data_IF_043044471750
#
_entry.id   IF_043044471750
#
_cell.length_a   1.000
_cell.length_b   1.000
_cell.length_c   1.000
_cell.angle_alpha   90.00
_cell.angle_beta   90.00
_cell.angle_gamma   90.00
#
_symmetry.space_group_name_H-M   'P 1'
#
loop_
_entity.id
_entity.type
_entity.pdbx_description
1 polymer ?
#
# COMPACT_ATOMS: atom_id res chain seq x y z
N UNK A 1 50.37 0.57 -39.60
CA UNK A 1 49.67 1.45 -38.20
C UNK A 1 47.67 1.35 -38.20
N UNK A 2 47.31 0.80 -37.93
CA UNK A 2 45.44 0.78 -38.24
C UNK A 2 45.47 -0.08 -36.08
N UNK A 3 46.04 0.54 -35.54
CA UNK A 3 45.50 -0.37 -34.16
C UNK A 3 44.31 0.99 -33.30
N UNK A 4 44.15 2.13 -33.48
CA UNK A 4 43.19 2.54 -32.32
C UNK A 4 41.80 2.97 -33.00
N UNK A 5 41.28 2.46 -33.61
CA UNK A 5 39.67 2.70 -34.14
C UNK A 5 38.96 1.79 -33.38
N UNK A 6 39.30 0.78 -33.24
CA UNK A 6 38.52 -0.18 -32.53
C UNK A 6 37.93 -0.07 -31.15
N UNK A 7 38.26 0.46 -30.35
CA UNK A 7 38.26 1.17 -29.19
C UNK A 7 37.11 2.14 -28.74
N UNK A 8 37.72 3.01 -29.38
CA UNK A 8 35.92 4.26 -29.47
C UNK A 8 34.76 4.14 -30.12
N UNK A 9 34.81 2.82 -30.90
CA UNK A 9 33.77 2.55 -31.60
C UNK A 9 32.66 1.08 -30.81
N UNK A 10 33.73 0.34 -29.92
CA UNK A 10 33.18 -0.11 -28.83
C UNK A 10 32.41 0.47 -27.76
N UNK A 11 33.35 1.29 -27.09
CA UNK A 11 32.57 2.15 -26.17
C UNK A 11 31.24 3.18 -26.64
N UNK A 12 30.95 3.17 -27.69
CA UNK A 12 29.39 3.90 -28.19
C UNK A 12 29.03 2.88 -28.16
N UNK A 13 29.32 1.85 -28.67
CA UNK A 13 28.45 0.63 -28.88
C UNK A 13 28.01 0.37 -26.93
N UNK A 14 28.58 -0.05 -26.25
CA UNK A 14 28.17 -0.41 -25.15
C UNK A 14 27.51 0.71 -24.25
N UNK A 15 27.26 1.92 -24.81
CA UNK A 15 26.91 3.22 -24.39
C UNK A 15 25.73 3.51 -24.44
N UNK A 16 25.85 2.88 -26.57
CA UNK A 16 23.96 2.93 -26.82
C UNK A 16 23.24 1.55 -26.41
N UNK A 17 23.62 0.27 -25.85
CA UNK A 17 23.15 -0.94 -25.46
C UNK A 17 23.19 -0.57 -24.13
N UNK A 18 23.58 0.30 -23.18
CA UNK A 18 23.13 1.02 -21.91
C UNK A 18 21.83 1.67 -21.93
N UNK A 19 22.08 2.66 -22.59
CA UNK A 19 20.76 3.41 -23.37
C UNK A 19 19.72 3.36 -23.19
N UNK A 20 20.07 2.38 -24.75
CA UNK A 20 18.52 1.51 -24.80
C UNK A 20 18.24 0.69 -23.94
N UNK A 21 19.39 0.25 -22.98
CA UNK A 21 18.57 -1.03 -21.88
C UNK A 21 17.65 0.14 -20.79
N UNK A 22 18.25 1.23 -20.43
CA UNK A 22 17.63 2.09 -19.52
C UNK A 22 16.54 2.86 -20.11
N UNK A 23 16.50 3.41 -21.35
CA UNK A 23 15.37 4.02 -22.17
C UNK A 23 14.24 2.97 -22.24
N UNK A 24 14.57 1.34 -22.60
CA UNK A 24 13.52 0.20 -22.69
C UNK A 24 13.10 -0.15 -21.31
N UNK A 25 13.77 0.21 -20.25
CA UNK A 25 13.04 -0.38 -18.72
C UNK A 25 11.77 0.11 -19.28
N UNK A 26 10.64 -0.33 -19.01
CA UNK A 26 9.50 -0.83 -18.79
C UNK A 26 9.19 -0.81 -17.87
N UNK A 27 8.07 0.66 -17.43
CA UNK A 27 7.67 0.99 -16.61
C UNK A 27 7.02 -0.44 -15.48
N UNK A 28 7.25 -0.78 -14.85
CA UNK A 28 6.84 -1.96 -13.68
C UNK A 28 5.51 -2.14 -14.35
N UNK A 29 4.91 -3.58 -14.86
CA UNK A 29 4.09 -4.06 -15.67
C UNK A 29 2.71 -3.73 -14.35
N UNK A 30 1.98 -2.45 -14.83
CA UNK A 30 0.48 -2.15 -14.51
C UNK A 30 0.23 -2.94 -13.21
N UNK A 31 -0.08 -3.09 -12.09
CA UNK A 31 -0.76 -3.44 -10.98
C UNK A 31 -2.02 -3.03 -11.06
N UNK A 32 -2.31 -2.47 -12.18
CA UNK A 32 -3.85 -2.09 -13.04
C UNK A 32 -4.52 -3.89 -13.10
N UNK A 33 -5.63 -4.18 -12.48
CA UNK A 33 -6.17 -4.81 -12.31
C UNK A 33 -6.40 -6.06 -11.38
N UNK A 34 -5.07 -5.92 -9.74
CA UNK A 34 -5.29 -6.51 -8.97
C UNK A 34 -6.57 -6.60 -8.04
N UNK A 35 -7.59 -7.77 -8.15
CA UNK A 35 -8.41 -7.66 -7.31
C UNK A 35 -8.13 -7.79 -5.91
N UNK A 36 -9.07 -7.31 -5.32
CA UNK A 36 -9.29 -6.94 -3.71
C UNK A 36 -9.55 -9.19 -3.55
N UNK A 37 -7.99 -9.34 -2.24
CA UNK A 37 -8.50 -10.69 -2.61
C UNK A 37 -9.77 -11.30 -1.67
N UNK A 38 -10.75 -12.76 -1.71
CA UNK A 38 -11.81 -13.00 -0.84
C UNK A 38 -11.74 -12.66 0.42
N UNK A 39 -10.39 -13.38 0.79
CA UNK A 39 -10.03 -13.46 2.32
C UNK A 39 -10.58 -12.00 3.05
N UNK A 40 -10.31 -10.39 2.29
CA UNK A 40 -10.33 -9.42 2.97
C UNK A 40 -11.92 -9.18 3.56
N UNK A 41 -12.66 -10.06 2.43
CA UNK A 41 -14.07 -9.69 3.03
C UNK A 41 -14.76 -11.09 4.01
N UNK A 42 -13.96 -12.13 3.87
CA UNK A 42 -14.41 -13.31 4.71
C UNK A 42 -13.55 -13.65 6.18
N UNK A 43 -12.72 -12.59 6.65
CA UNK A 43 -12.21 -12.49 7.39
C UNK A 43 -12.84 -11.41 8.42
N UNK A 44 -12.79 -11.81 10.02
CA UNK A 44 -13.50 -11.43 10.73
C UNK A 44 -12.91 -9.96 11.33
N UNK A 45 -13.74 -9.25 11.31
CA UNK A 45 -13.33 -7.64 12.18
C UNK A 45 -12.91 -7.73 13.59
N UNK A 46 -11.47 -7.25 14.30
CA UNK A 46 -11.31 -7.31 15.27
C UNK A 46 -12.32 -6.37 16.36
N UNK A 47 -13.18 -5.56 16.05
CA UNK A 47 -13.98 -4.97 17.39
C UNK A 47 -15.46 -5.60 17.24
N UNK A 48 -16.13 -5.80 15.88
CA UNK A 48 -17.31 -5.72 15.64
C UNK A 48 -17.22 -7.10 15.72
N UNK A 49 -16.51 -8.11 15.56
CA UNK A 49 -16.53 -9.58 15.42
C UNK A 49 -17.35 -9.93 13.98
N UNK A 50 -17.23 -9.10 13.38
CA UNK A 50 -18.34 -9.58 11.79
C UNK A 50 -17.20 -9.37 11.13
N UNK A 51 -17.76 -9.81 9.55
CA UNK A 51 -16.82 -9.93 8.16
C UNK A 51 -17.02 -8.64 8.06
N UNK A 52 -16.03 -7.97 7.03
CA UNK A 52 -16.41 -6.43 5.71
C UNK A 52 -17.41 -7.10 5.44
N UNK A 53 -18.59 -6.02 4.58
CA UNK A 53 -19.55 -6.72 3.32
C UNK A 53 -18.88 -5.63 2.22
N UNK A 54 -18.75 -6.02 1.58
CA UNK A 54 -18.47 -5.06 0.17
C UNK A 54 -19.68 -4.11 0.15
N UNK A 55 -20.97 -4.21 0.19
CA UNK A 55 -22.07 -3.13 0.31
C UNK A 55 -21.91 -1.73 1.40
N UNK A 56 -20.77 -2.19 2.54
CA UNK A 56 -20.54 -1.54 3.26
C UNK A 56 -20.02 -0.37 3.09
N UNK A 57 -19.05 -0.71 1.80
CA UNK A 57 -18.19 0.22 0.98
C UNK A 57 -18.34 1.30 0.40
N UNK A 58 -17.77 2.45 -0.16
CA UNK A 58 -18.30 3.27 -0.74
C UNK A 58 -17.51 2.75 -2.75
N UNK A 59 -17.64 3.88 -3.05
CA UNK A 59 -16.97 3.16 -4.66
C UNK A 59 -15.21 3.35 -4.75
N UNK A 60 -15.38 4.42 -3.76
CA UNK A 60 -13.53 4.68 -3.26
C UNK A 60 -13.69 4.47 -1.51
N UNK A 61 -12.74 3.75 -1.34
CA UNK A 61 -11.61 3.53 -0.02
C UNK A 61 -10.57 3.12 0.00
N UNK A 62 -9.94 2.91 1.18
CA UNK A 62 -8.27 2.54 1.30
C UNK A 62 -8.30 1.49 1.88
N UNK A 63 -7.13 0.67 1.44
CA UNK A 63 -6.95 -0.32 2.76
C UNK A 63 -5.16 0.29 3.10
N UNK A 64 -5.11 0.21 4.10
CA UNK A 64 -3.88 0.46 4.59
C UNK A 64 -3.38 -0.66 5.92
N UNK A 65 -2.19 -1.04 5.58
CA UNK A 65 -1.40 -2.14 5.77
C UNK A 65 -0.52 -1.81 7.40
N UNK A 66 -0.97 -1.78 8.53
CA UNK A 66 0.04 -1.13 9.70
C UNK A 66 -0.05 -2.25 10.53
N UNK A 67 0.70 -1.58 11.69
CA UNK A 67 0.94 -2.27 12.95
C UNK A 67 1.37 -1.37 14.48
N UNK A 68 1.27 -1.71 15.44
CA UNK A 68 1.31 -0.61 16.35
C UNK A 68 2.90 -0.63 17.00
N UNK A 69 3.58 -1.67 16.41
CA UNK A 69 5.31 -1.58 16.60
C UNK A 69 5.72 -1.10 15.35
N UNK A 70 5.52 -0.51 14.20
CA UNK A 70 5.63 0.24 12.93
C UNK A 70 5.72 1.65 13.41
N UNK A 71 6.60 2.34 14.00
CA UNK A 71 6.84 3.55 14.05
C UNK A 71 6.78 4.50 12.37
N UNK A 72 7.31 4.28 11.71
CA UNK A 72 6.64 4.98 10.50
C UNK A 72 4.84 5.06 9.76
N UNK A 73 4.11 3.86 10.40
CA UNK A 73 2.54 3.93 10.50
C UNK A 73 1.95 4.92 11.62
N UNK A 74 3.07 5.35 12.89
CA UNK A 74 2.57 6.15 13.31
C UNK A 74 2.79 8.07 12.83
N UNK A 75 3.62 8.07 11.96
CA UNK A 75 3.73 8.95 11.39
C UNK A 75 2.51 9.60 10.24
N UNK A 76 1.89 8.38 9.71
CA UNK A 76 0.75 8.73 8.66
C UNK A 76 -0.71 8.89 9.64
N UNK A 77 -0.36 7.94 10.70
CA UNK A 77 -1.37 8.24 11.51
C UNK A 77 -2.56 9.80 11.39
N UNK A 78 -1.90 10.63 11.66
CA UNK A 78 -2.74 12.19 11.71
C UNK A 78 -3.80 12.29 10.35
N UNK A 79 -3.01 12.09 8.84
CA UNK A 79 -3.47 12.19 7.88
C UNK A 79 -4.48 11.28 7.47
N UNK A 80 -4.60 9.72 8.14
CA UNK A 80 -5.48 8.53 8.20
C UNK A 80 -7.14 9.09 9.37
N UNK A 81 -6.66 10.09 10.29
CA UNK A 81 -7.98 10.51 11.46
C UNK A 81 -8.41 11.60 10.36
N UNK A 82 -7.28 12.44 9.56
CA UNK A 82 -8.00 13.37 8.70
C UNK A 82 -8.49 13.00 7.62
N UNK A 83 -8.33 11.86 6.74
CA UNK A 83 -9.15 11.08 5.92
C UNK A 83 -11.07 10.72 6.36
N UNK A 84 -10.61 10.17 7.51
CA UNK A 84 -11.92 9.63 8.23
C UNK A 84 -12.65 10.93 8.81
N UNK A 85 -12.05 11.68 8.66
CA UNK A 85 -12.90 12.98 8.99
C UNK A 85 -13.62 14.22 7.77
N UNK A 86 -12.99 13.38 7.23
CA UNK A 86 -13.20 14.26 5.54
C UNK A 86 -14.68 12.85 5.49
N UNK A 87 -14.92 11.51 5.60
CA UNK A 87 -16.12 10.41 5.11
C UNK A 87 -14.94 9.53 4.43
N UNK A 88 -13.83 9.29 4.36
CA UNK A 88 -13.33 8.73 3.50
C UNK A 88 -12.40 7.40 4.76
N UNK A 89 -13.43 6.03 3.93
CA UNK A 89 -13.52 4.59 4.62
C UNK A 89 -12.28 4.37 4.93
N UNK A 90 -11.00 3.77 5.49
CA UNK A 90 -10.22 3.34 5.76
C UNK A 90 -10.01 1.91 6.50
N UNK A 91 -9.50 1.20 5.44
CA UNK A 91 -9.91 -0.47 6.02
C UNK A 91 -8.31 -0.78 6.63
N UNK A 92 -8.14 -0.47 7.54
CA UNK A 92 -7.05 -1.11 8.55
C UNK A 92 -6.71 -2.88 8.67
N UNK A 93 -5.40 -3.04 7.88
CA UNK A 93 -5.43 -4.45 8.04
C UNK A 93 -4.11 -4.31 9.39
N UNK A 94 -4.30 -4.63 10.64
CA UNK A 94 -3.42 -4.82 11.61
C UNK A 94 -2.63 -6.48 11.28
N UNK A 95 -1.05 -6.12 10.72
CA UNK A 95 -0.12 -6.55 10.02
C UNK A 95 0.61 -7.35 11.59
N UNK A 96 0.26 -9.14 11.79
CA UNK A 96 1.24 -9.74 12.92
C UNK A 96 1.59 -8.72 13.86
N UNK A 97 0.63 -8.12 14.81
CA UNK A 97 0.54 -7.49 15.48
C UNK A 97 0.34 -8.53 16.71
N UNK A 98 0.60 -7.67 18.30
CA UNK A 98 0.16 -8.44 19.37
C UNK A 98 -1.25 -7.31 20.00
N UNK A 99 -2.60 -7.99 19.92
CA UNK A 99 -3.49 -7.74 20.79
C UNK A 99 -3.80 -6.59 21.75
N UNK A 100 -3.00 -6.63 22.62
CA UNK A 100 -2.71 -5.85 23.71
C UNK A 100 -1.61 -4.72 23.44
N UNK A 101 -1.10 -5.03 22.57
CA UNK A 101 -0.22 -3.63 22.29
C UNK A 101 -0.68 -2.75 20.70
N UNK A 102 -1.96 -3.62 19.87
CA UNK A 102 -2.36 -2.84 19.73
C UNK A 102 -4.25 -2.26 20.31
N UNK A 103 -4.37 -2.43 21.00
CA UNK A 103 -5.40 -1.84 21.57
C UNK A 103 -5.08 -0.15 22.60
N UNK A 104 -4.21 -0.78 23.08
CA UNK A 104 -3.04 0.51 23.41
C UNK A 104 -3.08 1.46 22.88
N UNK A 105 -2.25 0.84 21.62
CA UNK A 105 -1.63 1.98 20.33
C UNK A 105 -3.07 2.56 20.15
N UNK A 106 -4.10 2.00 19.45
CA UNK A 106 -5.72 2.99 19.72
C UNK A 106 -5.73 3.70 20.62
N UNK A 107 -6.11 3.62 21.57
CA UNK A 107 -6.29 4.11 23.21
C UNK A 107 -5.35 5.30 23.07
N UNK A 108 -4.17 5.66 22.69
CA UNK A 108 -3.15 6.20 22.60
C UNK A 108 -3.69 7.56 21.65
N UNK A 109 -3.77 7.29 20.50
CA UNK A 109 -3.40 7.70 19.14
C UNK A 109 -4.69 7.81 18.84
N UNK A 110 -5.88 7.12 19.12
CA UNK A 110 -7.26 7.18 18.44
C UNK A 110 -7.28 6.02 17.15
N UNK A 111 -8.72 5.86 16.96
CA UNK A 111 -8.59 4.82 15.76
C UNK A 111 -8.97 5.81 14.52
N UNK A 112 -8.34 5.84 13.58
CA UNK A 112 -8.65 6.17 12.14
C UNK A 112 -9.57 5.21 10.98
N UNK A 113 -9.92 3.94 11.15
CA UNK A 113 -10.13 2.87 10.90
C UNK A 113 -11.79 3.28 10.67
N UNK A 114 -12.16 2.63 9.84
CA UNK A 114 -13.61 2.04 9.51
C UNK A 114 -14.00 0.58 9.57
N UNK A 115 -13.29 0.39 9.40
CA UNK A 115 -12.91 -1.36 9.69
C UNK A 115 -11.54 -1.76 10.30
N UNK A 116 -11.05 -2.70 10.83
CA UNK A 116 -9.85 -3.08 11.11
C UNK A 116 -9.84 -4.38 11.11
N UNK A 117 -9.13 -5.02 10.44
CA UNK A 117 -9.07 -6.68 10.31
C UNK A 117 -7.57 -7.51 10.89
N UNK A 118 -7.35 -8.25 12.13
CA UNK A 118 -6.30 -8.71 12.31
C UNK A 118 -5.85 -9.93 11.17
N UNK A 119 -4.73 -9.66 10.48
CA UNK A 119 -3.98 -10.56 9.55
C UNK A 119 -2.83 -11.01 10.08
N UNK A 120 -2.69 -12.47 9.61
CA UNK A 120 -1.58 -13.55 10.73
C UNK A 120 -0.71 -13.35 9.30
N UNK A 121 -0.57 -12.44 7.82
CA UNK A 121 0.21 -12.74 7.15
C UNK A 121 -0.50 -13.08 5.26
N UNK A 122 -1.64 -13.14 5.94
CA UNK A 122 -2.34 -14.11 4.84
C UNK A 122 -3.34 -13.02 3.60
N UNK A 123 -3.70 -12.24 4.26
CA UNK A 123 -4.14 -10.81 3.24
C UNK A 123 -3.08 -10.09 2.77
N UNK A 124 -1.85 -10.42 3.89
CA UNK A 124 -0.54 -9.78 3.15
C UNK A 124 0.15 -10.01 2.44
N UNK A 125 0.00 -11.46 2.49
CA UNK A 125 0.84 -11.92 0.85
C UNK A 125 -0.31 -12.13 -0.25
N UNK A 126 -1.14 -12.35 -0.11
CA UNK A 126 -2.24 -12.16 -1.29
C UNK A 126 -2.18 -10.83 -2.30
N UNK A 127 -2.34 -9.51 -1.05
CA UNK A 127 -2.14 -8.20 -1.80
C UNK A 127 -0.79 -7.64 -1.89
N UNK A 128 0.07 -8.94 -1.98
CA UNK A 128 1.69 -8.67 -2.13
C UNK A 128 2.27 -7.29 -1.59
N UNK A 129 1.83 -7.44 -0.02
CA UNK A 129 2.61 -6.43 0.72
C UNK A 129 4.35 -6.94 0.90
N UNK A 130 5.11 -5.44 1.17
CA UNK A 130 6.24 -5.72 1.12
C UNK A 130 7.07 -5.18 2.82
N UNK A 131 5.94 -4.45 3.26
CA UNK A 131 6.29 -4.24 4.31
C UNK A 131 5.16 -3.35 5.15
N UNK A 132 5.07 -2.71 6.57
CA UNK A 132 4.47 -1.87 6.86
C UNK A 132 5.13 -0.69 6.84
N UNK A 133 3.93 0.97 6.90
CA UNK A 133 3.16 0.55 6.35
C UNK A 133 3.03 0.68 4.87
N UNK A 134 1.80 0.17 3.97
CA UNK A 134 1.80 0.66 2.83
C UNK A 134 0.31 0.66 2.55
N UNK A 135 0.10 1.26 1.52
CA UNK A 135 -1.82 2.12 1.37
C UNK A 135 -2.10 1.80 0.16
N UNK A 136 -3.16 0.94 -0.11
CA UNK A 136 -4.08 0.73 -1.79
C UNK A 136 -5.53 1.79 -1.67
N UNK A 137 -5.43 2.49 -2.57
CA UNK A 137 -6.34 3.43 -3.05
C UNK A 137 -7.03 2.26 -4.06
N UNK A 138 -8.54 1.85 -3.60
CA UNK A 138 -9.33 0.92 -4.42
C UNK A 138 -10.94 1.85 -4.82
N UNK A 139 -10.67 1.61 -6.22
CA UNK A 139 -11.92 1.96 -6.58
C UNK A 139 -12.88 1.22 -7.64
N UNK A 140 -14.29 0.84 -7.18
CA UNK A 140 -14.56 -0.20 -7.91
C UNK A 140 -14.12 -1.42 -7.23
N UNK A 141 -13.46 -2.00 -6.12
CA UNK A 141 -13.31 -2.79 -6.01
C UNK A 141 -11.78 -3.29 -6.33
N UNK A 142 -11.39 -2.45 -7.38
CA UNK A 142 -10.18 -2.74 -8.13
C UNK A 142 -9.15 -1.79 -7.21
N UNK A 143 -7.43 -2.04 -7.39
CA UNK A 143 -6.64 -1.01 -7.00
C UNK A 143 -6.25 -0.69 -8.07
N UNK A 144 -6.11 0.88 -7.75
CA UNK A 144 -5.56 2.06 -8.80
C UNK A 144 -4.63 2.38 -8.56
N UNK A 145 -4.08 2.30 -6.98
CA UNK A 145 -2.71 3.25 -6.88
C UNK A 145 -2.34 2.07 -5.45
N UNK A 146 -0.86 1.85 -5.46
CA UNK A 146 -0.48 1.39 -4.24
C UNK A 146 1.03 2.21 -3.62
N UNK A 147 0.89 2.66 -2.29
CA UNK A 147 1.97 3.28 -1.57
C UNK A 147 2.80 2.79 -1.18
N UNK A 148 3.98 2.66 -1.12
CA UNK A 148 4.81 1.86 -0.74
C UNK A 148 5.74 2.69 1.21
N UNK A 149 5.47 2.63 1.73
CA UNK A 149 5.88 3.57 3.42
C UNK A 149 5.02 4.45 3.37
N UNK A 150 5.37 5.65 4.37
CA UNK A 150 3.80 6.40 4.69
C UNK A 150 3.42 7.10 4.12
N UNK A 151 2.14 7.29 4.55
CA UNK A 151 1.28 8.13 3.41
C UNK A 151 1.56 9.80 3.38
N UNK A 152 1.47 10.34 2.62
CA UNK A 152 1.94 12.18 2.66
C UNK A 152 0.72 12.60 2.08
N UNK A 153 0.27 13.88 2.35
CA UNK A 153 -1.05 14.56 1.69
C UNK A 153 -0.53 14.74 0.37
N UNK A 154 0.11 15.01 0.22
CA UNK A 154 0.29 14.92 -1.68
C UNK A 154 0.21 13.36 -2.25
N UNK A 155 0.09 11.89 -1.81
CA UNK A 155 -0.76 11.04 -2.28
C UNK A 155 -2.27 10.65 -2.06
N UNK A 156 -2.57 11.85 -1.15
CA UNK A 156 -4.08 12.23 -1.10
C UNK A 156 -4.93 12.82 -1.16
N UNK A 157 -4.42 14.47 -1.58
CA UNK A 157 -4.36 15.40 -1.88
C UNK A 157 -5.48 15.62 -2.88
N UNK A 158 -5.26 14.15 -4.15
CA UNK A 158 -6.86 14.47 -4.94
C UNK A 158 -8.15 13.98 -4.64
N UNK A 159 -8.11 13.28 -3.10
CA UNK A 159 -9.39 12.54 -2.36
C UNK A 159 -9.48 13.28 -1.35
N UNK A 160 -9.43 14.79 -1.12
CA UNK A 160 -9.53 15.56 -0.08
C UNK A 160 -10.26 16.63 -0.03
#
# INVERSE_FOLDING_TARGET
MKKNLILPISGLIILGLCAFFFLNQTEPKDQKNLELPPTLFETIGFYDQKALKEKELDDFFIVNFFASWCKPCLAEHPLLMELKAKGIKVIGINFRDDEDNFNEWIEEHGNPFFHVIRDDGTIAYEMGLIGVPETYFIENLNIQKKIQGPLFYEDVEQYL
#
